data_IF_242885168161
#
_entry.id   IF_242885168161
#
_cell.length_a   1.000
_cell.length_b   1.000
_cell.length_c   1.000
_cell.angle_alpha   90.00
_cell.angle_beta   90.00
_cell.angle_gamma   90.00
#
_symmetry.space_group_name_H-M   'P 1'
#
loop_
_entity.id
_entity.type
_entity.pdbx_description
1 polymer ?
#
# COMPACT_ATOMS: atom_id res chain seq x y z
N UNK A 1 9.16 -7.33 31.99
CA UNK A 1 8.84 -6.16 31.12
C UNK A 1 9.04 -7.34 29.64
N UNK A 2 8.71 -7.16 28.89
CA UNK A 2 8.99 -7.76 27.16
C UNK A 2 9.40 -6.46 26.57
N UNK A 3 10.74 -6.23 25.87
CA UNK A 3 10.84 -5.58 24.98
C UNK A 3 10.75 -5.76 23.56
N UNK A 4 9.68 -5.58 22.80
CA UNK A 4 9.62 -5.75 21.48
C UNK A 4 10.85 -4.75 20.82
N UNK A 5 11.71 -4.65 20.31
CA UNK A 5 12.81 -4.57 19.55
C UNK A 5 12.28 -5.24 18.33
N UNK A 6 11.92 -5.13 17.61
CA UNK A 6 11.94 -5.34 16.56
C UNK A 6 10.57 -4.16 15.58
N UNK A 7 10.67 -3.04 15.99
CA UNK A 7 10.08 -1.76 15.35
C UNK A 7 11.06 -1.50 14.09
N UNK A 8 10.96 -2.68 13.02
CA UNK A 8 11.50 -1.97 11.88
C UNK A 8 11.16 -0.83 11.72
N UNK A 9 12.00 0.42 11.40
CA UNK A 9 11.42 1.62 10.85
C UNK A 9 10.81 1.47 9.43
N UNK A 10 9.92 1.27 9.11
CA UNK A 10 9.03 0.90 8.00
C UNK A 10 8.16 1.99 8.11
N UNK A 11 8.46 3.11 6.87
CA UNK A 11 7.70 4.00 6.34
C UNK A 11 6.04 4.12 6.85
N UNK A 12 5.78 5.07 7.37
CA UNK A 12 4.02 4.91 7.16
C UNK A 12 3.47 4.73 5.99
N UNK A 13 2.72 4.59 6.12
CA UNK A 13 1.93 4.03 5.04
C UNK A 13 1.26 5.40 4.66
N UNK A 14 1.16 5.83 3.50
CA UNK A 14 0.26 7.35 2.93
C UNK A 14 -0.95 6.94 2.72
N UNK A 15 -2.05 7.32 2.65
CA UNK A 15 -3.52 7.21 2.33
C UNK A 15 -4.20 8.42 2.15
N UNK A 16 -5.15 8.30 0.93
CA UNK A 16 -5.78 9.36 0.56
C UNK A 16 -7.05 8.21 0.53
N UNK A 17 -8.00 9.19 0.93
CA UNK A 17 -9.92 8.54 1.28
C UNK A 17 -10.44 9.15 0.07
N UNK A 18 -11.21 8.32 -0.64
CA UNK A 18 -12.38 9.51 -1.58
C UNK A 18 -13.57 8.73 -1.21
N UNK A 19 -14.62 9.38 -1.59
CA UNK A 19 -16.06 9.60 -0.97
C UNK A 19 -16.80 10.06 -2.16
N UNK A 20 -18.32 9.84 -2.32
CA UNK A 20 -19.56 10.10 -2.71
C UNK A 20 -19.99 11.67 -2.42
N UNK A 21 -20.04 11.97 -3.33
CA UNK A 21 -20.77 13.74 -3.44
C UNK A 21 -22.03 13.54 -3.20
N UNK A 22 -22.79 12.69 -4.73
CA UNK A 22 -23.95 13.08 -4.66
C UNK A 22 -24.55 11.61 -4.70
N UNK A 23 -25.99 11.39 -4.05
CA UNK A 23 -26.68 10.67 -3.53
C UNK A 23 -27.51 9.45 -4.80
N UNK A 24 -27.77 8.42 -4.41
CA UNK A 24 -28.18 7.37 -5.24
C UNK A 24 -29.83 7.49 -5.11
N UNK A 25 -30.31 7.76 -6.47
CA UNK A 25 -31.97 8.03 -6.46
C UNK A 25 -32.47 7.10 -6.20
N UNK A 26 -33.47 7.56 -4.86
CA UNK A 26 -34.77 7.04 -3.64
C UNK A 26 -33.85 5.93 -2.96
N UNK A 27 -32.52 5.85 -2.70
CA UNK A 27 -32.19 5.35 -1.94
C UNK A 27 -30.92 6.33 -0.70
N UNK A 28 -30.78 7.48 -1.42
CA UNK A 28 -29.96 8.60 -0.99
C UNK A 28 -28.61 8.61 -1.11
N UNK A 29 -27.74 8.97 0.37
CA UNK A 29 -26.20 8.17 0.39
C UNK A 29 -25.98 7.20 1.01
N UNK A 30 -25.00 6.82 0.27
CA UNK A 30 -24.48 5.12 0.71
C UNK A 30 -23.47 5.09 1.63
N UNK A 31 -23.09 5.86 1.44
CA UNK A 31 -21.40 5.75 2.52
C UNK A 31 -21.58 7.39 2.93
N UNK A 32 -21.69 7.73 4.04
CA UNK A 32 -21.28 9.44 4.45
C UNK A 32 -20.07 9.35 4.09
N UNK A 33 -19.66 10.81 4.30
CA UNK A 33 -18.03 11.22 4.06
C UNK A 33 -17.37 11.01 5.19
N UNK A 34 -18.00 10.94 6.57
CA UNK A 34 -17.33 10.87 7.72
C UNK A 34 -16.90 9.28 8.22
N UNK A 35 -17.68 8.77 7.57
CA UNK A 35 -17.60 6.78 7.38
C UNK A 35 -16.18 6.47 6.42
N UNK A 36 -16.01 7.78 5.35
CA UNK A 36 -15.37 6.32 4.51
C UNK A 36 -14.33 7.31 4.29
N UNK A 37 -13.42 8.43 5.69
CA UNK A 37 -12.35 9.01 5.82
C UNK A 37 -11.93 8.30 7.01
N UNK A 38 -10.44 8.46 7.17
CA UNK A 38 -9.67 8.03 8.29
C UNK A 38 -9.02 9.42 9.22
N UNK A 39 -8.98 9.90 10.08
CA UNK A 39 -8.64 10.83 10.77
C UNK A 39 -7.02 11.32 10.50
N UNK A 40 -6.99 12.17 10.23
CA UNK A 40 -5.27 12.38 9.68
C UNK A 40 -5.20 12.54 8.05
N UNK A 41 -5.68 11.74 7.35
CA UNK A 41 -5.46 11.52 5.81
C UNK A 41 -6.16 12.40 4.81
N UNK A 42 -5.56 12.46 3.38
CA UNK A 42 -6.27 13.30 2.51
C UNK A 42 -7.79 12.78 2.35
N UNK A 43 -8.76 13.70 2.43
CA UNK A 43 -10.12 13.39 2.10
C UNK A 43 -10.43 14.01 0.94
N UNK A 44 -10.87 13.29 -0.02
CA UNK A 44 -11.16 13.64 -1.48
C UNK A 44 -12.58 13.68 -2.06
N UNK A 45 -13.58 14.30 -2.09
CA UNK A 45 -15.13 14.09 -3.04
C UNK A 45 -14.91 13.74 -4.01
N UNK A 46 -15.53 12.79 -4.59
CA UNK A 46 -15.62 12.82 -5.96
C UNK A 46 -17.84 12.94 -6.28
N UNK A 47 -17.22 13.43 -7.61
CA UNK A 47 -18.93 14.39 -7.70
C UNK A 47 -19.77 13.20 -8.37
N UNK A 48 -19.95 11.80 -7.88
CA UNK A 48 -20.79 10.79 -8.72
C UNK A 48 -21.12 10.27 -7.61
N UNK A 49 -21.86 9.32 -7.58
CA UNK A 49 -22.82 8.27 -6.87
C UNK A 49 -21.54 7.06 -6.14
N UNK A 50 -21.66 6.30 -5.15
CA UNK A 50 -21.47 5.29 -5.17
C UNK A 50 -20.62 4.30 -6.17
N UNK A 51 -22.46 4.00 -6.78
CA UNK A 51 -21.72 2.78 -8.13
C UNK A 51 -21.18 3.94 -8.73
N UNK A 52 -20.71 4.95 -9.16
CA UNK A 52 -19.94 5.45 -10.60
C UNK A 52 -18.89 5.67 -10.21
N UNK A 53 -18.84 6.45 -9.21
CA UNK A 53 -17.57 7.13 -8.61
C UNK A 53 -16.29 6.61 -9.07
N UNK A 54 -15.84 5.34 -9.42
CA UNK A 54 -14.68 4.68 -9.66
C UNK A 54 -14.89 4.60 -11.75
N UNK A 55 -16.04 4.92 -12.07
CA UNK A 55 -16.22 4.56 -13.50
C UNK A 55 -15.92 6.27 -13.98
N UNK A 56 -14.98 6.33 -14.78
CA UNK A 56 -14.93 7.89 -14.69
C UNK A 56 -15.12 7.64 -16.86
N UNK A 57 -15.39 8.48 -17.27
CA UNK A 57 -15.58 8.73 -18.71
C UNK A 57 -14.47 8.56 -19.69
N UNK A 58 -13.58 9.47 -18.82
CA UNK A 58 -12.15 9.95 -19.76
C UNK A 58 -11.22 10.58 -19.15
N UNK A 59 -9.51 10.54 -19.51
CA UNK A 59 -8.78 10.74 -18.73
C UNK A 59 -8.80 12.82 -18.33
N UNK A 60 -9.97 13.66 -18.84
CA UNK A 60 -10.12 14.81 -18.92
C UNK A 60 -11.57 14.70 -17.21
N UNK A 61 -12.27 13.65 -17.08
CA UNK A 61 -13.09 13.46 -15.91
C UNK A 61 -12.50 14.22 -14.73
N UNK A 62 -13.18 14.85 -13.69
CA UNK A 62 -12.58 15.46 -12.47
C UNK A 62 -12.30 14.35 -11.47
N UNK A 63 -13.30 13.50 -11.57
CA UNK A 63 -12.44 12.00 -10.59
C UNK A 63 -11.05 11.60 -10.86
N UNK A 64 -11.55 11.30 -12.04
CA UNK A 64 -10.13 10.58 -12.78
C UNK A 64 -8.40 11.23 -12.21
N UNK A 65 -8.82 13.20 -12.75
CA UNK A 65 -7.52 13.52 -12.47
C UNK A 65 -7.32 13.72 -10.99
N UNK A 66 -7.97 13.41 -10.11
CA UNK A 66 -8.10 13.58 -8.41
C UNK A 66 -7.81 12.57 -7.90
N UNK A 67 -8.03 11.08 -8.73
CA UNK A 67 -7.39 9.73 -8.54
C UNK A 67 -5.58 9.90 -8.76
N UNK A 68 -5.71 9.94 -10.57
CA UNK A 68 -4.43 10.58 -11.15
C UNK A 68 -3.15 10.82 -10.60
N UNK A 69 -3.62 12.21 -9.64
CA UNK A 69 -3.20 13.35 -9.06
C UNK A 69 -2.15 12.74 -7.77
N UNK A 70 -3.82 11.66 -7.50
CA UNK A 70 -2.76 11.24 -5.86
C UNK A 70 -1.50 9.96 -6.16
N UNK A 71 -1.71 9.23 -7.21
CA UNK A 71 -0.84 8.26 -7.44
C UNK A 71 0.04 9.00 -7.98
N UNK A 72 0.18 9.61 -9.00
CA UNK A 72 1.48 10.98 -9.80
C UNK A 72 2.35 11.34 -8.11
N UNK A 73 1.63 11.71 -7.52
CA UNK A 73 1.93 12.21 -5.98
C UNK A 73 2.87 10.95 -5.53
N UNK A 74 2.30 9.78 -4.59
CA UNK A 74 2.74 8.42 -4.63
C UNK A 74 4.31 8.81 -5.19
N UNK A 75 3.91 7.91 -7.01
CA UNK A 75 4.95 8.17 -7.59
C UNK A 75 6.57 9.43 -7.66
N UNK A 76 5.87 10.19 -7.12
CA UNK A 76 6.96 11.10 -7.27
C UNK A 76 7.85 10.96 -5.86
N UNK A 77 7.26 10.89 -4.69
CA UNK A 77 7.94 10.56 -3.37
C UNK A 77 8.63 9.22 -3.67
N UNK A 78 7.87 8.28 -4.18
CA UNK A 78 9.10 7.20 -4.02
C UNK A 78 10.06 7.17 -4.75
N UNK A 79 10.03 7.57 -6.18
CA UNK A 79 11.54 8.26 -7.37
C UNK A 79 12.69 9.49 -5.98
N UNK A 80 12.09 10.28 -5.54
CA UNK A 80 12.86 10.97 -4.60
C UNK A 80 13.43 9.95 -2.88
N UNK A 81 12.70 8.85 -2.58
CA UNK A 81 13.40 8.40 -1.21
C UNK A 81 14.23 7.45 -2.24
N UNK A 82 13.97 6.91 -3.08
CA UNK A 82 15.06 5.81 -3.61
C UNK A 82 16.30 6.73 -4.15
N UNK A 83 16.17 8.16 -4.51
CA UNK A 83 17.12 8.61 -5.05
C UNK A 83 18.04 8.73 -3.62
N UNK A 84 17.19 9.58 -3.00
CA UNK A 84 18.22 9.80 -1.67
C UNK A 84 18.86 8.47 -0.92
N UNK A 85 17.81 7.33 -1.19
CA UNK A 85 18.80 5.77 -0.60
C UNK A 85 20.17 5.43 -1.29
N UNK A 86 19.66 5.94 -2.47
CA UNK A 86 21.47 5.37 -3.48
C UNK A 86 22.11 6.61 -3.51
N UNK A 87 22.17 7.67 -3.50
CA UNK A 87 23.01 9.02 -2.40
C UNK A 87 23.96 8.43 -1.06
N UNK A 88 23.09 8.27 -0.37
CA UNK A 88 23.77 7.49 1.14
C UNK A 88 24.61 6.62 0.57
N UNK A 89 24.52 5.50 0.06
CA UNK A 89 25.00 4.44 -0.20
C UNK A 89 26.67 4.89 -1.33
N UNK A 90 26.81 6.10 -1.79
CA UNK A 90 27.80 6.33 -2.15
C UNK A 90 29.04 7.22 -1.69
N UNK A 91 28.80 7.31 0.09
CA UNK A 91 30.24 8.15 0.19
C UNK A 91 30.83 7.09 0.45
N UNK A 92 32.47 7.36 0.08
CA UNK A 92 33.76 6.52 0.22
C UNK A 92 33.75 6.64 1.90
N UNK A 93 33.77 5.10 2.36
CA UNK A 93 34.43 5.16 3.52
C UNK A 93 35.93 5.74 3.69
N UNK A 94 36.09 7.06 4.64
CA UNK A 94 37.43 7.21 5.15
C UNK A 94 38.18 6.27 5.28
N UNK A 95 38.60 5.10 4.37
CA UNK A 95 39.65 4.75 5.53
C UNK A 95 40.87 5.45 6.37
N UNK A 96 40.50 5.47 7.15
CA UNK A 96 42.37 5.88 8.09
C UNK A 96 42.96 3.83 7.92
N UNK A 97 44.28 4.37 7.31
CA UNK A 97 44.82 3.07 7.01
C UNK A 97 45.50 2.43 8.95
N UNK A 98 44.93 1.61 9.32
CA UNK A 98 46.58 0.95 9.89
C UNK A 98 45.85 -0.62 9.99
N UNK A 99 47.05 -1.46 9.78
CA UNK A 99 47.40 -2.70 9.51
C UNK A 99 46.72 -3.41 10.72
N UNK A 100 46.51 -4.88 10.63
CA UNK A 100 46.93 -6.24 10.69
C UNK A 100 45.73 -7.47 10.33
N UNK A 101 46.03 -8.37 10.00
CA UNK A 101 45.90 -10.13 9.96
C UNK A 101 44.23 -10.46 10.13
N UNK A 102 44.04 -11.15 9.29
CA UNK A 102 42.74 -11.73 9.65
C UNK A 102 41.81 -12.68 8.54
N UNK A 103 42.57 -13.98 8.31
CA UNK A 103 41.75 -15.08 7.29
C UNK A 103 40.41 -15.42 7.60
N UNK A 104 39.88 -15.44 6.66
CA UNK A 104 38.52 -15.87 6.74
C UNK A 104 37.59 -16.01 5.59
N UNK A 105 37.54 -16.95 4.84
CA UNK A 105 36.89 -17.45 3.59
C UNK A 105 35.36 -18.30 3.99
N UNK A 106 34.13 -16.96 3.88
CA UNK A 106 32.92 -17.35 3.59
C UNK A 106 32.20 -16.95 2.35
N UNK A 107 31.35 -18.06 1.95
CA UNK A 107 30.46 -17.79 0.69
C UNK A 107 29.48 -16.83 0.37
N UNK A 108 29.19 -16.49 -0.42
CA UNK A 108 28.19 -15.75 -1.08
C UNK A 108 26.72 -16.91 -1.17
N UNK A 109 25.62 -16.69 -0.31
CA UNK A 109 24.82 -17.62 -0.54
C UNK A 109 23.80 -16.23 -1.63
N UNK A 110 23.55 -16.80 -2.77
CA UNK A 110 22.63 -16.39 -3.44
C UNK A 110 21.28 -16.90 -2.89
N UNK A 111 20.06 -16.26 -2.41
CA UNK A 111 19.11 -16.23 -2.26
C UNK A 111 18.44 -16.81 -3.53
N UNK A 112 18.68 -18.35 -3.42
CA UNK A 112 17.63 -19.05 -4.22
C UNK A 112 15.91 -18.97 -4.26
N UNK A 113 15.53 -18.11 -4.77
CA UNK A 113 13.92 -18.47 -4.67
C UNK A 113 13.54 -19.91 -4.74
N UNK A 114 13.11 -20.64 -3.36
CA UNK A 114 12.15 -21.82 -3.99
C UNK A 114 10.61 -21.91 -4.36
N UNK A 115 10.40 -22.45 -5.66
CA UNK A 115 9.06 -22.25 -5.67
C UNK A 115 8.62 -23.37 -4.86
N UNK A 116 7.14 -23.42 -4.24
CA UNK A 116 5.66 -24.02 -3.86
C UNK A 116 6.15 -23.81 -2.57
N UNK A 117 4.78 -23.68 -1.83
CA UNK A 117 3.36 -24.57 -1.52
C UNK A 117 2.46 -23.69 -1.01
N UNK A 118 1.14 -23.69 -1.86
CA UNK A 118 0.32 -23.29 -1.23
C UNK A 118 -0.17 -23.11 0.36
N UNK A 119 -0.31 -22.59 1.03
CA UNK A 119 -1.15 -23.08 2.89
C UNK A 119 -2.11 -21.70 3.10
N UNK A 120 -2.91 -21.86 2.77
CA UNK A 120 -3.99 -21.14 3.29
C UNK A 120 -4.41 -21.42 4.64
N UNK A 121 -4.11 -20.33 6.13
CA UNK A 121 -4.53 -21.03 7.05
C UNK A 121 -5.03 -19.86 7.65
N UNK A 122 -6.42 -19.94 8.36
CA UNK A 122 -6.97 -18.50 9.14
C UNK A 122 -5.71 -17.87 9.98
N UNK A 123 -5.61 -16.77 10.09
CA UNK A 123 -4.72 -15.81 10.85
C UNK A 123 -5.24 -15.03 11.17
N UNK A 124 -6.00 -15.57 12.69
CA UNK A 124 -6.50 -14.75 13.94
C UNK A 124 -5.67 -13.39 14.34
N UNK A 125 -5.85 -12.54 13.70
CA UNK A 125 -5.01 -10.95 14.65
C UNK A 125 -6.26 -10.81 15.61
N UNK A 126 -5.58 -10.33 16.98
CA UNK A 126 -6.53 -9.65 17.72
C UNK A 126 -6.61 -8.29 17.94
N UNK A 127 -7.95 -7.53 17.65
CA UNK A 127 -8.07 -6.50 17.47
C UNK A 127 -8.27 -5.32 16.24
N UNK A 128 -9.04 -6.32 15.51
CA UNK A 128 -9.50 -5.91 14.09
C UNK A 128 -10.42 -6.43 13.19
N UNK A 129 -11.59 -5.65 12.61
CA UNK A 129 -12.54 -6.59 11.53
C UNK A 129 -11.32 -7.05 10.01
N UNK A 130 -11.34 -8.69 10.12
CA UNK A 130 -10.83 -8.48 8.12
C UNK A 130 -12.27 -8.66 7.75
N UNK A 131 -11.86 -7.52 6.25
CA UNK A 131 -12.85 -7.58 4.93
C UNK A 131 -11.95 -8.98 4.50
N UNK A 132 -13.01 -9.94 4.30
CA UNK A 132 -12.61 -11.27 3.23
C UNK A 132 -13.46 -11.03 2.10
N UNK A 133 -12.26 -10.49 1.27
CA UNK A 133 -12.91 -10.25 0.05
C UNK A 133 -13.27 -11.75 -0.81
N UNK A 134 -14.39 -12.21 -1.11
CA UNK A 134 -14.79 -13.46 -2.33
C UNK A 134 -14.64 -13.10 -3.39
N UNK A 135 -13.55 -13.69 -4.30
CA UNK A 135 -13.83 -13.85 -6.01
C UNK A 135 -13.45 -14.99 -6.61
N UNK A 136 -14.00 -16.26 -6.95
CA UNK A 136 -14.94 -16.33 -7.99
C UNK A 136 -14.94 -17.99 -8.07
N UNK A 137 -16.09 -18.11 -8.76
CA UNK A 137 -16.35 -19.47 -9.57
C UNK A 137 -17.84 -20.47 -9.07
N UNK A 138 -18.78 -20.43 -9.84
CA UNK A 138 -19.13 -20.77 -11.29
C UNK A 138 -19.33 -22.43 -11.50
N UNK A 139 -20.83 -22.73 -11.24
CA UNK A 139 -20.95 -23.87 -11.63
C UNK A 139 -22.13 -23.95 -11.70
N UNK A 140 -22.92 -24.73 -12.44
CA UNK A 140 -24.10 -25.37 -12.76
C UNK A 140 -25.00 -25.83 -11.90
N UNK A 141 -26.23 -25.79 -12.11
CA UNK A 141 -26.87 -27.26 -11.38
C UNK A 141 -28.09 -27.06 -10.64
N UNK A 142 -29.42 -26.87 -11.45
CA UNK A 142 -30.99 -27.50 -11.40
C UNK A 142 -31.06 -27.77 -10.09
N UNK A 143 -32.33 -27.10 -9.32
CA UNK A 143 -33.61 -27.43 -8.97
C UNK A 143 -34.33 -26.30 -8.30
#
# INVERSE_FOLDING_TARGET
MIWSQAQDQLLPIEITCFFEELPLPGVGVVVPPHSAILPGYIPIGIRSNYMDMTKFENADDPGFKAVAGELRRWVRALAKSENARLLQTGSPHRDGTSTDGGEGTAGHQILQLTQGSSQFGPTTVSGGWVFQGNQVGGHSGIF
#
